data_IF_015646478123
#
_entry.id   IF_015646478123
#
_cell.length_a   1.000
_cell.length_b   1.000
_cell.length_c   1.000
_cell.angle_alpha   90.00
_cell.angle_beta   90.00
_cell.angle_gamma   90.00
#
_symmetry.space_group_name_H-M   'P 1'
#
loop_
_entity.id
_entity.type
_entity.pdbx_description
1 polymer ?
#
# COMPACT_ATOMS: atom_id res chain seq x y z
N UNK A 1 12.05 -13.81 10.45
CA UNK A 1 11.26 -12.66 11.41
C UNK A 1 11.52 -11.17 10.03
N UNK A 2 11.52 -11.72 9.49
CA UNK A 2 12.37 -10.84 8.06
C UNK A 2 11.27 -10.17 7.01
N UNK A 3 9.68 -10.72 6.96
CA UNK A 3 8.80 -10.45 6.07
C UNK A 3 7.89 -9.32 6.85
N UNK A 4 7.64 -9.22 7.86
CA UNK A 4 6.90 -8.39 8.54
C UNK A 4 7.09 -6.58 8.81
N UNK A 5 8.37 -6.40 8.22
CA UNK A 5 8.93 -5.16 8.02
C UNK A 5 9.16 -4.33 6.85
N UNK A 6 9.05 -5.77 5.93
CA UNK A 6 9.00 -4.61 4.10
C UNK A 6 7.97 -4.48 4.18
N UNK A 7 6.54 -4.64 4.37
CA UNK A 7 5.33 -4.23 4.37
C UNK A 7 5.44 -2.91 5.06
N UNK A 8 5.67 -2.54 5.95
CA UNK A 8 5.67 -0.88 6.82
C UNK A 8 6.62 -0.31 6.23
N UNK A 9 8.10 -0.90 5.88
CA UNK A 9 8.93 0.20 5.39
C UNK A 9 8.19 0.71 3.63
N UNK A 10 7.25 0.78 3.48
CA UNK A 10 6.29 1.52 2.14
C UNK A 10 5.43 1.83 2.93
N UNK A 11 5.14 2.42 3.96
CA UNK A 11 4.50 3.41 4.15
C UNK A 11 5.03 4.31 5.68
N UNK A 12 6.10 4.08 5.76
CA UNK A 12 7.34 4.79 6.58
C UNK A 12 7.92 6.29 6.24
N UNK A 13 7.70 6.55 5.00
CA UNK A 13 8.85 7.64 4.51
C UNK A 13 7.85 8.75 3.93
N UNK A 14 6.70 9.01 3.64
CA UNK A 14 6.00 9.92 3.25
C UNK A 14 4.41 10.67 3.83
N UNK A 15 3.90 9.25 4.23
CA UNK A 15 2.71 9.75 4.24
C UNK A 15 2.21 9.93 5.82
N UNK A 16 1.56 10.69 7.02
CA UNK A 16 0.92 11.05 7.92
C UNK A 16 0.10 10.46 8.60
N UNK A 17 0.85 8.51 8.80
CA UNK A 17 -0.20 7.50 9.26
C UNK A 17 -0.01 7.51 10.67
N UNK A 18 -0.35 7.23 11.65
CA UNK A 18 -1.09 6.97 12.31
C UNK A 18 -0.59 5.63 13.05
N UNK A 19 0.11 4.89 13.94
CA UNK A 19 0.77 3.71 14.65
C UNK A 19 -0.83 3.15 14.44
N UNK A 20 -1.84 3.03 14.68
CA UNK A 20 -3.33 2.66 14.60
C UNK A 20 -3.60 2.04 13.41
N UNK A 21 -3.08 2.90 11.74
CA UNK A 21 -3.28 2.79 10.83
C UNK A 21 -2.61 1.71 9.87
N UNK A 22 -1.21 1.88 10.39
CA UNK A 22 -0.42 1.21 9.99
C UNK A 22 -0.80 -0.70 10.63
N UNK A 23 -1.17 -0.45 11.56
CA UNK A 23 -1.40 -1.92 12.56
C UNK A 23 -3.29 -2.62 11.50
N UNK A 24 -3.39 -1.86 11.33
CA UNK A 24 -4.90 -1.83 10.40
C UNK A 24 -4.64 -2.32 9.05
N UNK A 25 -3.95 -1.67 8.19
CA UNK A 25 -3.24 -2.07 7.15
C UNK A 25 -2.50 -3.52 7.21
N UNK A 26 -1.27 -3.72 8.13
CA UNK A 26 -0.71 -4.81 8.24
C UNK A 26 -1.67 -5.60 8.39
N UNK A 27 -2.70 -5.83 9.50
CA UNK A 27 -3.69 -6.99 9.63
C UNK A 27 -4.55 -7.35 8.33
N UNK A 28 -5.18 -6.36 7.77
CA UNK A 28 -5.64 -6.39 6.46
C UNK A 28 -4.91 -7.45 5.22
N UNK A 29 -3.77 -6.31 4.99
CA UNK A 29 -3.04 -7.56 3.99
C UNK A 29 -2.53 -8.46 4.80
N UNK A 30 -2.06 -9.16 6.03
CA UNK A 30 -2.06 -10.50 6.05
C UNK A 30 -3.29 -11.57 6.74
N UNK A 31 -4.22 -11.23 6.46
CA UNK A 31 -5.07 -12.09 6.38
C UNK A 31 -5.27 -12.17 5.45
N UNK A 32 -4.98 -11.78 4.67
CA UNK A 32 -5.18 -12.93 2.94
C UNK A 32 -4.13 -14.01 2.35
N UNK A 33 -3.16 -13.85 3.37
CA UNK A 33 -1.59 -14.78 3.56
C UNK A 33 -1.16 -14.05 3.15
N UNK A 34 0.13 -14.21 2.99
CA UNK A 34 1.71 -13.39 2.79
C UNK A 34 1.37 -13.09 1.19
N UNK A 35 0.77 -11.94 1.30
CA UNK A 35 0.69 -11.60 -0.48
C UNK A 35 1.70 -11.09 -0.71
N UNK A 36 2.77 -11.71 -1.60
CA UNK A 36 4.15 -11.26 -2.24
C UNK A 36 3.95 -9.42 -2.56
N UNK A 37 5.06 -8.72 -2.94
CA UNK A 37 5.26 -7.26 -2.73
C UNK A 37 4.90 -7.11 -4.61
N UNK A 38 4.70 -8.41 -5.51
CA UNK A 38 4.18 -8.18 -7.05
C UNK A 38 2.55 -8.22 -7.17
N UNK A 39 2.19 -8.87 -5.81
CA UNK A 39 0.37 -8.96 -5.97
C UNK A 39 0.29 -7.97 -5.15
N UNK A 40 0.82 -7.22 -3.95
CA UNK A 40 0.43 -5.71 -3.81
C UNK A 40 0.34 -5.08 -4.93
N UNK A 41 1.20 -4.67 -5.60
CA UNK A 41 1.73 -3.85 -6.27
C UNK A 41 1.09 -3.81 -7.50
N UNK A 42 0.25 -4.95 -7.38
CA UNK A 42 -0.84 -5.02 -9.00
C UNK A 42 -2.39 -4.61 -8.85
N UNK A 43 -2.00 -5.20 -7.23
CA UNK A 43 -3.53 -4.20 -6.42
C UNK A 43 -3.75 -2.63 -6.65
N UNK A 44 -2.51 -2.08 -6.08
CA UNK A 44 -2.56 -0.37 -6.32
C UNK A 44 -1.99 -0.67 -7.87
N UNK A 45 -1.72 -0.74 -8.81
CA UNK A 45 -2.01 -0.48 -9.96
C UNK A 45 -3.45 -0.54 -10.81
N UNK A 46 -4.24 -1.36 -10.23
CA UNK A 46 -5.92 -1.94 -10.51
C UNK A 46 -6.70 -0.96 -9.45
N UNK A 47 -6.04 -0.42 -8.90
CA UNK A 47 -7.14 0.36 -7.37
C UNK A 47 -8.38 0.59 -8.05
N UNK A 48 -8.45 0.96 -8.95
CA UNK A 48 -9.88 1.55 -9.43
C UNK A 48 -11.28 0.60 -9.69
N UNK A 49 -10.62 -1.07 -9.95
CA UNK A 49 -11.75 -1.90 -9.74
C UNK A 49 -11.12 -3.22 -8.44
N UNK A 50 -10.15 -2.47 -8.04
CA UNK A 50 -9.77 -3.57 -6.70
C UNK A 50 -10.01 -3.15 -5.70
N UNK A 51 -11.46 -4.21 -4.59
CA UNK A 51 -12.53 -3.71 -3.88
C UNK A 51 -10.95 -3.28 -2.66
N UNK A 52 -9.71 -4.11 -1.97
CA UNK A 52 -9.03 -4.33 -1.37
C UNK A 52 -8.02 -2.95 -1.48
N UNK A 53 -8.19 -2.64 -2.78
CA UNK A 53 -6.93 -1.69 -2.91
C UNK A 53 -7.46 -0.60 -2.22
N UNK A 54 -8.74 0.09 -2.94
CA UNK A 54 -9.89 0.56 -2.37
C UNK A 54 -9.91 1.15 -0.83
N UNK A 55 -9.75 0.00 -0.32
CA UNK A 55 -10.15 0.00 1.40
C UNK A 55 -8.80 0.46 2.07
N UNK A 56 -7.78 -0.04 0.95
CA UNK A 56 -6.54 0.02 1.66
C UNK A 56 -6.12 1.94 2.00
N UNK A 57 -6.48 2.46 0.25
CA UNK A 57 -6.22 3.60 0.13
C UNK A 57 -7.62 4.63 1.52
N UNK A 58 -8.36 4.05 1.27
CA UNK A 58 -9.87 4.90 2.37
C UNK A 58 -8.84 4.82 3.44
N UNK A 59 -8.27 3.56 4.18
CA UNK A 59 -7.90 3.59 5.57
C UNK A 59 -6.96 4.24 5.61
N UNK A 60 -5.62 4.31 4.89
CA UNK A 60 -4.72 5.79 4.83
C UNK A 60 -5.13 7.03 4.80
N UNK A 61 -6.67 7.19 4.53
CA UNK A 61 -7.01 8.66 4.65
C UNK A 61 -7.32 9.61 3.20
N UNK A 62 -6.92 8.56 2.17
CA UNK A 62 -6.95 9.29 0.71
C UNK A 62 -8.57 9.44 0.26
N UNK A 63 -9.12 10.53 0.06
CA UNK A 63 -10.59 10.57 -1.07
C UNK A 63 -10.15 9.94 -2.54
N UNK A 64 -11.10 8.88 -2.56
CA UNK A 64 -10.66 8.12 -3.89
C UNK A 64 -10.87 8.95 -4.95
N UNK A 65 -11.81 10.22 -5.20
CA UNK A 65 -12.21 11.28 -5.85
C UNK A 65 -11.31 12.05 -6.26
N UNK A 66 -10.59 11.77 -5.32
CA UNK A 66 -9.29 13.21 -5.65
C UNK A 66 -7.97 12.72 -6.35
N UNK A 67 -7.56 10.90 -6.59
CA UNK A 67 -6.94 10.46 -7.19
C UNK A 67 -7.54 10.11 -8.45
N UNK A 68 -6.25 10.94 -9.56
CA UNK A 68 -6.12 10.44 -10.51
C UNK A 68 -5.65 9.51 -11.18
N UNK A 69 -4.76 9.27 -10.46
CA UNK A 69 -3.79 7.78 -10.72
C UNK A 69 -2.58 7.40 -9.39
N UNK A 70 -2.69 5.96 -9.17
CA UNK A 70 -1.69 5.31 -8.46
C UNK A 70 -0.88 4.53 -9.54
N UNK A 71 0.32 4.68 -9.63
CA UNK A 71 1.51 3.88 -9.71
C UNK A 71 1.82 3.24 -8.44
N UNK A 72 2.24 1.77 -9.17
CA UNK A 72 3.16 0.83 -7.79
C UNK A 72 4.19 0.57 -8.66
N UNK A 73 5.50 0.41 -7.87
CA UNK A 73 6.67 -0.18 -8.19
C UNK A 73 7.43 -1.15 -7.60
N UNK A 74 8.54 -2.26 -8.02
CA UNK A 74 8.48 -3.01 -7.22
C UNK A 74 9.81 -2.65 -6.68
N UNK A 75 10.94 -2.23 -5.72
CA UNK A 75 12.04 -1.76 -5.69
C UNK A 75 12.98 -3.20 -5.39
N UNK A 76 14.10 -3.43 -6.20
CA UNK A 76 14.98 -4.46 -5.97
C UNK A 76 16.41 -4.66 -5.19
N UNK A 77 16.57 -4.71 -4.04
CA UNK A 77 17.97 -4.06 -3.18
C UNK A 77 17.99 -2.92 -2.23
N UNK A 78 16.44 -2.56 -2.45
CA UNK A 78 16.15 -1.37 -1.20
C UNK A 78 15.72 -2.08 -0.36
N UNK A 79 15.75 -0.84 1.07
CA UNK A 79 15.05 -1.43 2.44
C UNK A 79 13.78 -1.68 2.33
N UNK A 80 12.92 -1.20 0.84
CA UNK A 80 11.39 -1.31 0.99
C UNK A 80 10.69 -1.87 -0.65
N UNK A 81 10.14 -2.32 -0.50
CA UNK A 81 10.09 -3.52 -1.45
C UNK A 81 8.83 -3.06 -2.43
N UNK A 82 7.93 -1.74 -2.45
CA UNK A 82 6.89 -1.33 -3.26
C UNK A 82 7.12 0.35 -2.88
N UNK A 83 7.32 0.57 -3.85
CA UNK A 83 6.83 2.19 -4.15
C UNK A 83 5.49 2.14 -5.05
N UNK A 84 4.73 3.36 -3.77
CA UNK A 84 3.14 4.39 -4.63
C UNK A 84 3.63 5.57 -4.67
N UNK A 85 2.80 6.28 -6.25
CA UNK A 85 3.21 7.11 -6.54
C UNK A 85 1.82 7.53 -6.87
N UNK A 86 1.36 8.67 -6.59
CA UNK A 86 -0.01 9.24 -6.82
C UNK A 86 -0.23 10.28 -7.93
N UNK A 87 -1.20 10.59 -8.35
CA UNK A 87 -1.34 12.09 -9.20
C UNK A 87 -3.10 12.46 -8.71
N UNK A 88 -3.27 13.68 -8.30
CA UNK A 88 -4.31 14.16 -7.92
C UNK A 88 -5.14 15.13 -9.10
N UNK A 89 -6.43 14.53 -9.12
CA UNK A 89 -7.51 15.73 -9.92
C UNK A 89 -7.00 17.34 -9.64
#
# INVERSE_FOLDING_TARGET
MGVFNSFINILKIIYKMDGNDLIRIGSETAKGGFANERAIAEKFNNWEQDKKAKKWLTIMGYTLKEIEKVEAVILHGYKTDVQIKFTWL
#
